data_IF_944341998950
#
_entry.id   IF_944341998950
#
_cell.length_a   1.000
_cell.length_b   1.000
_cell.length_c   1.000
_cell.angle_alpha   90.00
_cell.angle_beta   90.00
_cell.angle_gamma   90.00
#
_symmetry.space_group_name_H-M   'P 1'
#
loop_
_entity.id
_entity.type
_entity.pdbx_description
1 polymer ?
#
# COMPACT_ATOMS: atom_id res chain seq x y z
N UNK A 1 -30.43 -9.43 -5.52
CA UNK A 1 -28.89 -9.03 -5.28
C UNK A 1 -28.18 -8.59 -6.57
N UNK A 2 -27.67 -7.34 -6.14
CA UNK A 2 -26.89 -6.36 -7.10
C UNK A 2 -25.37 -7.02 -7.21
N UNK A 3 -25.25 -6.96 -8.42
CA UNK A 3 -23.51 -7.20 -8.06
C UNK A 3 -22.43 -6.24 -7.66
N UNK A 4 -22.10 -5.70 -6.83
CA UNK A 4 -21.28 -4.62 -7.08
C UNK A 4 -19.97 -4.93 -7.54
N UNK A 5 -19.70 -4.92 -8.82
CA UNK A 5 -18.29 -4.49 -9.44
C UNK A 5 -17.63 -3.56 -8.56
N UNK A 6 -16.41 -4.10 -8.17
CA UNK A 6 -14.98 -3.48 -7.24
C UNK A 6 -14.51 -3.13 -8.78
N UNK A 7 -13.92 -1.40 -8.53
CA UNK A 7 -13.13 -0.94 -9.36
C UNK A 7 -11.53 -1.08 -9.04
N UNK A 8 -10.77 -1.30 -9.92
CA UNK A 8 -9.30 -1.42 -9.44
C UNK A 8 -9.03 0.01 -9.99
N UNK A 9 -7.59 0.79 -8.88
CA UNK A 9 -6.77 1.74 -9.29
C UNK A 9 -5.88 1.41 -9.97
N UNK A 10 -6.00 2.61 -11.39
CA UNK A 10 -4.17 2.65 -11.95
C UNK A 10 -2.95 3.22 -11.10
N UNK A 11 -1.69 3.21 -11.80
CA UNK A 11 -0.54 4.26 -10.91
C UNK A 11 -0.79 5.51 -11.25
N UNK A 12 -1.09 5.93 -12.57
CA UNK A 12 -1.34 7.12 -12.46
C UNK A 12 -2.48 7.93 -11.68
N UNK A 13 -3.66 6.99 -11.74
CA UNK A 13 -4.55 7.48 -10.67
C UNK A 13 -4.02 7.38 -9.13
N UNK A 14 -2.98 6.63 -8.90
CA UNK A 14 -2.59 7.00 -7.29
C UNK A 14 -1.58 7.70 -7.37
N UNK A 15 -0.94 8.18 -8.14
CA UNK A 15 -0.05 9.10 -8.09
C UNK A 15 -0.80 10.49 -7.95
N UNK A 16 -2.23 11.03 -8.59
CA UNK A 16 -2.94 11.92 -8.66
C UNK A 16 -3.51 12.16 -7.78
N UNK A 17 -3.67 11.01 -6.88
CA UNK A 17 -4.33 10.94 -5.21
C UNK A 17 -3.45 11.28 -4.16
N UNK A 18 -2.10 11.41 -4.81
CA UNK A 18 -1.05 12.28 -3.76
C UNK A 18 -0.57 13.65 -4.48
N UNK A 19 -0.78 13.65 -5.61
CA UNK A 19 -0.59 15.35 -6.00
C UNK A 19 -1.64 15.98 -5.68
N UNK A 20 -3.00 15.25 -5.39
CA UNK A 20 -4.09 16.30 -4.85
C UNK A 20 -4.24 16.36 -3.77
N UNK A 21 -3.90 16.01 -2.70
CA UNK A 21 -3.50 15.53 -1.22
C UNK A 21 -4.62 14.48 -0.74
N UNK A 22 -5.23 13.66 -1.59
CA UNK A 22 -6.49 12.74 -1.04
C UNK A 22 -5.58 11.73 -0.42
N UNK A 23 -4.19 11.35 -0.35
CA UNK A 23 -3.00 10.72 0.48
C UNK A 23 -1.96 11.55 0.69
N UNK A 24 -1.89 10.76 1.77
CA UNK A 24 -0.17 11.79 2.76
C UNK A 24 0.77 10.67 2.51
N UNK A 25 1.76 11.02 2.23
CA UNK A 25 2.71 10.24 2.69
C UNK A 25 2.68 9.39 4.00
N UNK A 26 1.92 10.03 4.86
CA UNK A 26 2.01 9.61 6.63
C UNK A 26 0.48 8.77 6.36
N UNK A 27 -0.14 8.38 5.29
CA UNK A 27 -1.44 7.37 5.43
C UNK A 27 -0.48 5.99 5.33
N UNK A 28 0.79 5.66 4.41
CA UNK A 28 1.42 4.42 4.75
C UNK A 28 0.70 3.67 4.04
N UNK A 29 0.60 3.87 3.12
CA UNK A 29 -0.37 2.76 2.21
C UNK A 29 0.37 2.78 0.82
N UNK A 30 0.18 1.22 -0.38
CA UNK A 30 0.61 0.85 -1.29
C UNK A 30 -0.73 0.40 -2.45
N UNK A 31 -0.01 0.56 -3.61
CA UNK A 31 -0.96 0.25 -4.59
C UNK A 31 -0.75 -1.37 -4.96
N UNK A 32 -1.03 -2.39 -4.85
CA UNK A 32 -0.93 -3.80 -5.56
C UNK A 32 -1.86 -4.26 -5.93
N UNK A 33 -1.96 -4.78 -7.14
CA UNK A 33 -2.86 -5.31 -7.66
C UNK A 33 -4.18 -4.00 -7.84
N UNK A 34 -3.63 -3.09 -7.76
CA UNK A 34 -4.82 -1.90 -8.21
C UNK A 34 -5.76 -1.95 -6.94
N UNK A 35 -5.18 -2.09 -6.06
CA UNK A 35 -5.95 -1.77 -4.31
C UNK A 35 -4.71 -0.95 -3.81
N UNK A 36 -5.59 0.14 -3.33
CA UNK A 36 -4.46 0.55 -2.09
C UNK A 36 -4.93 -0.14 -0.94
N UNK A 37 -3.64 -0.56 -0.48
CA UNK A 37 -3.92 -1.43 1.09
C UNK A 37 -2.63 -0.29 1.97
N UNK A 38 -3.06 -0.78 3.20
CA UNK A 38 -1.81 -0.63 4.26
C UNK A 38 -0.88 -1.13 4.02
N UNK A 39 0.11 -0.22 3.99
CA UNK A 39 1.59 -0.96 4.46
C UNK A 39 1.72 -1.66 5.76
N UNK A 40 2.00 -3.12 5.40
CA UNK A 40 2.22 -3.77 6.87
C UNK A 40 3.70 -3.13 7.40
N UNK A 41 3.59 -2.69 8.84
CA UNK A 41 4.53 -2.10 9.42
C UNK A 41 5.88 -3.34 9.49
N UNK A 42 6.81 -3.50 8.78
CA UNK A 42 7.81 -4.30 8.63
C UNK A 42 8.78 -4.62 9.99
N UNK A 43 8.29 -5.72 10.81
CA UNK A 43 8.34 -5.83 12.09
C UNK A 43 10.24 -6.25 12.57
N UNK A 44 10.55 -4.96 12.85
CA UNK A 44 12.11 -4.58 13.32
C UNK A 44 12.36 -5.99 13.81
N UNK A 45 13.12 -7.02 12.99
CA UNK A 45 13.93 -7.89 13.26
C UNK A 45 14.57 -7.87 13.81
N UNK A 46 15.41 -8.38 15.34
CA UNK A 46 15.95 -7.32 16.12
C UNK A 46 17.39 -8.13 15.53
N UNK A 47 18.53 -7.03 15.36
CA UNK A 47 19.88 -6.91 14.51
C UNK A 47 20.77 -7.90 15.06
N UNK A 48 20.54 -8.63 15.71
CA UNK A 48 21.32 -9.97 15.92
C UNK A 48 20.45 -11.18 15.86
N UNK A 49 20.33 -11.53 14.30
CA UNK A 49 20.17 -13.33 14.14
C UNK A 49 21.07 -13.17 13.03
N UNK A 50 22.13 -13.61 13.33
CA UNK A 50 23.02 -14.33 13.26
C UNK A 50 23.16 -15.51 12.45
N UNK A 51 22.72 -15.56 10.23
CA UNK A 51 22.38 -16.80 10.26
C UNK A 51 23.44 -17.41 10.24
N UNK A 52 23.67 -18.27 11.37
CA UNK A 52 24.40 -19.66 11.61
C UNK A 52 24.35 -20.61 10.63
N UNK A 53 25.25 -20.19 9.54
CA UNK A 53 25.78 -21.40 8.43
C UNK A 53 27.02 -22.03 9.44
#
# INVERSE_FOLDING_TARGET
>A
MTLTKMRLWTVDEYHRMIETGILSPNDRVELLDGLIIEMSPQPLLPRSVLVAI
#
